data_IF_823662826226
#
_entry.id   IF_823662826226
#
_cell.length_a   1.000
_cell.length_b   1.000
_cell.length_c   1.000
_cell.angle_alpha   90.00
_cell.angle_beta   90.00
_cell.angle_gamma   90.00
#
_symmetry.space_group_name_H-M   'P 1'
#
loop_
_entity.id
_entity.type
_entity.pdbx_description
1 polymer ?
#
# COMPACT_ATOMS: atom_id res chain seq x y z
N UNK A 1 27.22 36.09 -14.49
CA UNK A 1 26.84 35.75 -13.37
C UNK A 1 26.48 33.79 -13.82
N UNK A 2 27.41 33.33 -12.59
CA UNK A 2 27.39 31.55 -12.21
C UNK A 2 26.53 31.40 -11.86
N UNK A 3 25.62 30.73 -11.88
CA UNK A 3 25.20 29.90 -10.75
C UNK A 3 26.08 29.16 -9.83
N UNK A 4 25.61 28.89 -9.06
CA UNK A 4 26.10 27.93 -7.34
C UNK A 4 25.53 26.94 -7.89
N UNK A 5 26.50 25.59 -8.67
CA UNK A 5 25.80 24.59 -8.72
C UNK A 5 26.20 23.56 -6.96
N UNK A 6 25.05 23.67 -6.30
CA UNK A 6 25.15 22.86 -5.08
C UNK A 6 24.90 21.38 -5.36
N UNK A 7 26.34 21.24 -5.56
CA UNK A 7 26.75 19.62 -5.53
C UNK A 7 26.98 19.27 -3.85
N UNK A 8 25.83 19.06 -3.24
CA UNK A 8 26.48 17.84 -2.20
C UNK A 8 27.15 17.02 -2.11
N UNK A 9 28.74 16.80 -1.90
CA UNK A 9 29.46 16.18 -2.11
C UNK A 9 28.24 14.55 -0.72
N UNK A 10 28.91 13.70 -1.08
CA UNK A 10 28.72 12.30 -0.42
C UNK A 10 28.77 12.53 0.56
N UNK A 11 29.87 13.25 1.57
CA UNK A 11 29.67 13.46 3.10
C UNK A 11 28.76 14.32 3.58
N UNK A 12 28.40 15.80 2.76
CA UNK A 12 27.23 16.45 3.31
C UNK A 12 25.87 15.05 3.20
N UNK A 13 25.79 14.45 2.23
CA UNK A 13 24.76 13.73 2.41
C UNK A 13 24.46 12.64 3.35
N UNK A 14 25.39 12.12 3.61
CA UNK A 14 25.42 11.06 4.76
C UNK A 14 25.37 11.90 6.21
N UNK A 15 25.96 13.36 6.15
CA UNK A 15 25.68 13.76 7.78
C UNK A 15 24.46 14.19 7.60
N UNK A 16 23.44 14.93 6.38
CA UNK A 16 21.74 15.28 6.45
C UNK A 16 21.00 14.10 6.88
N UNK A 17 21.66 13.08 6.16
CA UNK A 17 20.57 11.96 5.95
C UNK A 17 20.95 11.54 7.86
N UNK A 18 21.70 11.21 8.58
CA UNK A 18 21.92 11.18 10.02
C UNK A 18 20.94 11.79 10.91
N UNK A 19 21.18 13.29 10.14
CA UNK A 19 20.54 14.37 11.13
C UNK A 19 18.80 13.99 11.24
N UNK A 20 18.34 13.91 10.07
CA UNK A 20 16.85 13.11 9.47
C UNK A 20 16.56 12.41 10.11
N UNK A 21 17.53 11.00 10.50
CA UNK A 21 17.35 9.97 11.25
C UNK A 21 17.60 10.10 12.88
N UNK A 22 17.88 11.04 13.25
CA UNK A 22 18.09 11.50 14.78
C UNK A 22 16.73 11.88 14.85
N UNK A 23 15.96 13.07 13.76
CA UNK A 23 14.86 14.01 13.96
C UNK A 23 13.47 12.63 14.10
N UNK A 24 13.55 11.19 13.13
CA UNK A 24 12.70 10.59 13.10
C UNK A 24 12.79 9.84 14.48
N UNK A 25 13.74 9.77 14.91
CA UNK A 25 13.71 9.00 16.35
C UNK A 25 12.66 9.77 17.88
N UNK A 26 12.96 11.13 17.27
CA UNK A 26 12.51 12.41 18.29
C UNK A 26 10.82 12.35 18.09
N UNK A 27 10.29 12.32 16.91
CA UNK A 27 8.99 12.34 17.03
C UNK A 27 8.33 12.23 14.86
N UNK A 28 7.60 12.49 14.63
CA UNK A 28 6.99 12.38 13.41
C UNK A 28 7.78 13.83 12.66
N UNK A 29 7.62 12.82 11.44
CA UNK A 29 8.52 13.56 10.15
C UNK A 29 7.24 14.15 9.29
N UNK A 30 7.97 15.58 8.52
CA UNK A 30 6.88 15.63 7.77
C UNK A 30 7.11 14.86 6.09
N UNK A 31 6.61 15.21 5.45
CA UNK A 31 6.31 14.06 3.96
C UNK A 31 7.52 14.79 3.67
N UNK A 32 8.03 15.99 3.23
CA UNK A 32 9.10 16.61 2.62
C UNK A 32 10.71 15.57 3.14
N UNK A 33 10.49 15.68 4.61
CA UNK A 33 11.70 14.99 5.29
C UNK A 33 11.86 13.52 4.91
N UNK A 34 10.29 12.92 4.92
CA UNK A 34 10.44 11.11 4.53
C UNK A 34 10.84 11.54 3.14
N UNK A 35 10.44 11.95 2.44
CA UNK A 35 10.92 11.76 0.89
C UNK A 35 12.40 11.79 0.89
N UNK A 36 12.95 13.29 1.46
CA UNK A 36 14.22 13.69 1.53
C UNK A 36 15.27 12.27 1.72
N UNK A 37 14.79 11.22 3.00
CA UNK A 37 15.62 10.24 3.49
C UNK A 37 15.81 9.48 2.42
N UNK A 38 14.54 9.17 1.60
CA UNK A 38 14.50 8.20 0.59
C UNK A 38 16.04 8.98 -0.39
N UNK A 39 15.68 9.66 -1.23
CA UNK A 39 16.01 10.58 -1.85
C UNK A 39 18.08 10.29 -1.93
N UNK A 40 18.23 10.13 -0.49
CA UNK A 40 19.79 10.47 -0.09
C UNK A 40 20.28 9.15 0.01
N UNK A 41 19.44 7.76 0.03
CA UNK A 41 20.17 6.53 -0.08
C UNK A 41 20.79 6.25 -1.48
N UNK A 42 20.85 7.05 -2.47
CA UNK A 42 21.59 6.52 -3.78
C UNK A 42 23.07 7.58 -3.13
N UNK A 43 23.37 8.15 -2.39
CA UNK A 43 24.59 8.82 -1.77
C UNK A 43 25.08 7.86 -0.52
N UNK A 44 24.20 7.66 -0.06
CA UNK A 44 24.65 7.16 1.19
C UNK A 44 23.44 5.20 1.37
N UNK A 45 24.04 4.57 0.60
CA UNK A 45 23.40 2.75 0.39
C UNK A 45 23.17 2.20 2.07
N UNK A 46 24.41 2.83 2.76
CA UNK A 46 24.88 2.17 3.70
C UNK A 46 23.56 1.88 4.91
N UNK A 47 23.34 3.46 4.68
CA UNK A 47 22.12 3.40 5.35
C UNK A 47 20.40 3.11 5.39
N UNK A 48 20.17 2.18 4.33
CA UNK A 48 18.66 1.69 3.95
C UNK A 48 17.94 0.69 4.93
N UNK A 49 18.97 0.25 5.25
CA UNK A 49 17.58 -0.67 6.48
C UNK A 49 17.60 0.47 7.87
N UNK A 50 18.29 1.31 8.50
CA UNK A 50 18.22 2.31 9.16
C UNK A 50 16.67 3.40 8.54
N UNK A 51 17.34 3.84 7.27
CA UNK A 51 15.90 4.71 6.78
C UNK A 51 14.40 3.61 6.83
N UNK A 52 14.88 2.98 6.33
CA UNK A 52 13.42 2.12 5.96
C UNK A 52 12.86 1.65 7.47
N UNK A 53 13.57 1.11 8.94
CA UNK A 53 13.18 1.14 10.13
C UNK A 53 12.37 2.47 10.96
N UNK A 54 13.15 3.63 10.67
CA UNK A 54 12.42 4.76 10.65
C UNK A 54 11.29 5.12 10.17
N UNK A 55 11.09 4.76 9.04
CA UNK A 55 10.07 5.45 8.08
C UNK A 55 8.71 4.51 8.77
N UNK A 56 9.49 3.04 8.74
CA UNK A 56 8.24 1.85 9.09
C UNK A 56 7.68 2.16 10.73
N UNK A 57 8.33 2.68 11.37
CA UNK A 57 7.97 3.51 12.81
C UNK A 57 7.20 4.76 12.85
N UNK A 58 7.36 5.36 11.97
CA UNK A 58 6.09 6.84 12.12
C UNK A 58 4.85 6.22 11.44
N UNK A 59 4.26 4.89 10.89
CA UNK A 59 3.31 4.60 10.75
C UNK A 59 1.70 5.83 10.69
N UNK A 60 2.20 6.83 9.15
CA UNK A 60 1.41 7.48 8.98
C UNK A 60 1.60 7.66 7.48
N UNK A 61 0.59 8.67 6.65
CA UNK A 61 0.63 8.62 5.38
C UNK A 61 1.92 8.70 4.80
N UNK A 62 2.71 10.02 5.10
CA UNK A 62 4.09 10.27 4.13
C UNK A 62 5.08 9.28 4.85
N UNK A 63 5.26 8.59 5.60
CA UNK A 63 5.89 7.46 5.37
C UNK A 63 5.71 6.06 4.84
N UNK A 64 4.43 6.15 4.77
CA UNK A 64 4.20 5.58 3.41
C UNK A 64 4.08 5.11 2.40
N UNK A 65 4.08 6.64 1.43
CA UNK A 65 4.47 6.72 0.78
C UNK A 65 5.69 6.85 -0.17
N UNK A 66 6.69 7.35 1.07
CA UNK A 66 8.20 7.31 0.52
C UNK A 66 8.51 6.02 1.29
N UNK A 67 8.12 5.16 1.67
CA UNK A 67 8.32 3.65 2.05
C UNK A 67 7.99 2.92 0.32
N UNK A 68 6.88 3.42 0.02
CA UNK A 68 5.96 3.01 -1.97
C UNK A 68 6.79 3.14 -2.66
N UNK A 69 8.07 4.62 -2.47
CA UNK A 69 8.78 4.70 -3.85
C UNK A 69 10.33 3.97 -3.44
N UNK A 70 10.48 3.28 -2.73
CA UNK A 70 11.26 2.32 -2.57
C UNK A 70 11.65 1.43 -3.66
N UNK A 71 13.17 0.79 -3.74
CA UNK A 71 13.29 -0.31 -4.91
C UNK A 71 12.41 -1.21 -5.08
N UNK A 72 11.63 -2.27 -5.65
CA UNK A 72 11.44 -3.46 -5.10
C UNK A 72 12.33 -4.35 -4.32
N UNK A 73 11.41 -5.18 -3.73
CA UNK A 73 11.62 -6.15 -2.56
C UNK A 73 13.17 -5.24 -1.78
N UNK A 74 13.16 -4.14 -1.41
CA UNK A 74 13.63 -3.48 0.02
C UNK A 74 12.78 -4.00 1.02
N UNK A 75 14.22 -4.93 1.77
CA UNK A 75 13.36 -5.54 3.03
C UNK A 75 13.60 -4.64 3.96
N UNK A 76 12.16 -4.91 5.11
CA UNK A 76 11.86 -4.55 5.81
C UNK A 76 10.74 -3.37 5.20
N UNK A 77 10.37 -3.05 4.06
CA UNK A 77 9.55 -2.27 3.05
C UNK A 77 8.06 -2.80 3.46
N UNK A 78 7.76 -4.32 2.82
CA UNK A 78 6.55 -4.63 3.29
C UNK A 78 5.84 -4.94 4.69
N UNK A 79 6.68 -5.20 5.72
CA UNK A 79 6.21 -5.04 7.20
C UNK A 79 5.68 -3.89 7.58
N UNK A 80 7.14 -2.90 7.36
CA UNK A 80 6.36 -1.09 7.83
C UNK A 80 5.34 -0.72 7.04
N UNK A 81 4.64 -1.11 5.67
CA UNK A 81 3.11 -0.81 4.91
C UNK A 81 2.39 -1.61 5.59
N UNK A 82 2.51 -3.03 6.29
CA UNK A 82 1.37 -3.99 6.58
C UNK A 82 1.39 -3.06 8.30
N UNK A 83 2.21 -2.97 9.10
CA UNK A 83 2.16 -2.03 9.93
C UNK A 83 1.22 -0.97 9.84
N UNK A 84 1.29 -0.06 9.34
CA UNK A 84 0.34 1.05 8.63
C UNK A 84 -1.03 0.47 8.54
N UNK A 85 -1.07 0.04 7.55
CA UNK A 85 -2.22 -0.57 7.38
C UNK A 85 -3.13 -1.31 8.37
N UNK A 86 -2.28 -1.90 9.13
CA UNK A 86 -3.62 -2.49 10.63
C UNK A 86 -3.77 -1.76 11.71
N UNK A 87 -2.87 -0.36 11.39
CA UNK A 87 -3.36 0.84 12.13
C UNK A 87 -4.14 1.32 11.61
N UNK A 88 -5.09 1.19 10.50
CA UNK A 88 -5.97 1.86 9.94
C UNK A 88 -5.39 3.12 9.21
N UNK A 89 -4.17 3.39 8.58
CA UNK A 89 -3.35 4.66 8.32
C UNK A 89 -4.28 4.77 6.92
N UNK A 90 -4.55 5.89 7.03
CA UNK A 90 -5.10 5.84 5.08
C UNK A 90 -3.94 7.27 4.61
N UNK A 91 -4.44 7.20 3.08
CA UNK A 91 -3.32 7.85 2.60
C UNK A 91 -4.19 9.35 2.40
N UNK A 92 -4.11 10.44 2.73
CA UNK A 92 -3.86 11.48 2.65
C UNK A 92 -3.48 12.45 1.22
N UNK A 93 -5.20 13.24 0.83
CA UNK A 93 -4.87 13.91 -0.53
C UNK A 93 -5.66 14.86 -0.20
N UNK A 94 -3.99 16.09 -0.35
CA UNK A 94 -4.73 17.57 -0.32
C UNK A 94 -5.51 17.96 1.42
N UNK A 95 -4.72 17.02 2.19
CA UNK A 95 -5.10 17.19 3.42
C UNK A 95 -6.66 16.78 4.08
N UNK A 96 -7.29 15.81 2.90
CA UNK A 96 -8.03 14.91 3.45
C UNK A 96 -7.77 13.35 3.29
N UNK A 97 -7.77 12.91 4.45
CA UNK A 97 -7.72 11.57 4.62
C UNK A 97 -8.85 10.64 3.53
N UNK A 98 -7.92 9.89 2.27
CA UNK A 98 -8.89 9.14 1.92
C UNK A 98 -9.95 8.48 2.83
N UNK A 99 -11.03 7.39 2.59
CA UNK A 99 -11.77 7.06 2.85
C UNK A 99 -11.15 5.60 3.21
N UNK A 100 -11.18 4.72 4.41
CA UNK A 100 -10.67 3.82 4.66
C UNK A 100 -11.29 2.49 3.87
N UNK A 101 -10.84 2.07 3.19
CA UNK A 101 -11.44 1.02 2.03
C UNK A 101 -10.44 0.36 1.39
N UNK A 102 -11.37 -1.06 1.40
CA UNK A 102 -10.23 -1.94 0.09
C UNK A 102 -11.14 -2.04 -1.04
N UNK A 103 -10.62 -1.98 -2.26
CA UNK A 103 -11.06 -2.27 -3.53
C UNK A 103 -10.16 -3.58 -4.20
N UNK A 104 -10.31 -4.74 -4.51
CA UNK A 104 -10.37 -5.57 -5.27
C UNK A 104 -10.51 -5.51 -6.71
N UNK A 105 -9.58 -5.09 -7.99
CA UNK A 105 -10.75 -4.50 -9.27
C UNK A 105 -9.33 -5.50 -10.22
N UNK A 106 -10.08 -6.70 -11.07
CA UNK A 106 -9.79 -7.30 -12.39
C UNK A 106 -10.18 -7.22 -13.26
N UNK A 107 -9.51 -6.49 -15.12
CA UNK A 107 -10.11 -6.81 -16.06
C UNK A 107 -10.36 -8.45 -16.82
N UNK A 108 -11.50 -8.56 -17.50
CA UNK A 108 -11.39 -9.51 -18.06
C UNK A 108 -10.01 -10.33 -19.33
N UNK A 109 -9.62 -11.50 -18.93
CA UNK A 109 -8.46 -11.87 -19.05
C UNK A 109 -8.66 -13.47 -20.04
N UNK A 110 -8.13 -13.40 -21.13
CA UNK A 110 -8.52 -14.69 -21.99
C UNK A 110 -7.49 -15.91 -21.76
N UNK A 111 -6.93 -15.71 -20.42
CA UNK A 111 -6.44 -17.18 -19.48
C UNK A 111 -7.76 -18.20 -19.48
N UNK A 112 -7.29 -19.12 -18.88
CA UNK A 112 -8.55 -20.53 -19.06
C UNK A 112 -8.44 -20.18 -17.44
N UNK A 113 -7.54 -19.53 -16.80
CA UNK A 113 -7.85 -20.08 -15.47
C UNK A 113 -9.31 -18.59 -15.03
N UNK A 114 -9.14 -18.07 -16.04
CA UNK A 114 -10.50 -16.52 -15.35
C UNK A 114 -11.38 -16.81 -15.30
N UNK A 115 -11.95 -17.90 -16.15
CA UNK A 115 -13.64 -17.89 -15.84
C UNK A 115 -13.81 -18.98 -14.80
N UNK A 116 -13.19 -19.73 -14.30
CA UNK A 116 -13.52 -20.10 -12.80
C UNK A 116 -13.11 -19.37 -11.24
N UNK A 117 -12.15 -18.20 -11.99
CA UNK A 117 -12.32 -17.22 -10.48
C UNK A 117 -13.57 -16.44 -10.90
N UNK A 118 -14.19 -15.86 -11.65
CA UNK A 118 -15.22 -15.27 -11.81
C UNK A 118 -16.47 -15.45 -11.41
N UNK A 119 -16.47 -17.25 -11.94
CA UNK A 119 -17.82 -18.04 -11.14
C UNK A 119 -17.43 -17.84 -9.59
N UNK A 120 -16.52 -17.76 -9.18
CA UNK A 120 -16.01 -18.33 -7.61
C UNK A 120 -16.08 -17.37 -7.01
N UNK A 121 -15.48 -15.84 -7.71
CA UNK A 121 -15.94 -14.32 -7.27
C UNK A 121 -17.59 -13.83 -7.36
N UNK A 122 -18.72 -14.53 -8.28
CA UNK A 122 -19.80 -14.30 -8.13
C UNK A 122 -20.39 -14.92 -7.27
N UNK A 123 -19.97 -16.38 -7.01
CA UNK A 123 -20.48 -17.16 -5.57
C UNK A 123 -20.16 -16.85 -4.27
N UNK A 124 -19.01 -15.87 -3.98
CA UNK A 124 -18.79 -15.66 -2.65
C UNK A 124 -19.20 -14.44 -2.92
N UNK A 125 -19.54 -13.01 -3.70
CA UNK A 125 -19.33 -11.94 -3.03
C UNK A 125 -21.28 -11.39 -3.91
N UNK A 126 -21.31 -12.02 -4.90
CA UNK A 126 -23.13 -11.92 -5.18
C UNK A 126 -23.35 -10.50 -5.75
N UNK A 127 -24.37 -9.81 -5.44
CA UNK A 127 -24.46 -8.38 -5.81
C UNK A 127 -23.26 -7.67 -5.77
N UNK A 128 -22.34 -7.79 -4.81
CA UNK A 128 -21.14 -6.49 -4.44
C UNK A 128 -20.32 -6.91 -5.25
N UNK A 129 -19.74 -7.67 -6.19
CA UNK A 129 -19.12 -8.00 -7.46
C UNK A 129 -19.74 -7.23 -8.44
N UNK A 130 -19.40 -5.87 -8.62
CA UNK A 130 -19.72 -5.16 -9.79
C UNK A 130 -18.66 -5.61 -10.87
N UNK A 131 -19.54 -5.16 -12.26
CA UNK A 131 -19.40 -5.62 -13.19
C UNK A 131 -19.52 -3.75 -14.33
N UNK A 132 -18.51 -3.20 -14.26
CA UNK A 132 -17.61 -2.49 -15.54
C UNK A 132 -17.57 -2.49 -16.48
N UNK A 133 -17.96 -1.68 -17.68
CA UNK A 133 -17.12 -1.27 -18.57
C UNK A 133 -16.48 0.19 -18.67
N UNK A 134 -14.75 -0.03 -18.61
CA UNK A 134 -14.23 0.74 -18.30
C UNK A 134 -13.30 0.93 -19.90
N UNK A 135 -13.05 1.99 -20.30
CA UNK A 135 -12.32 2.24 -21.69
C UNK A 135 -12.51 0.90 -22.69
N UNK A 136 -13.39 0.36 -22.76
CA UNK A 136 -13.95 -0.89 -23.82
C UNK A 136 -14.05 -2.23 -23.18
N UNK A 137 -13.24 -2.37 -21.89
CA UNK A 137 -12.76 -3.80 -21.26
C UNK A 137 -13.84 -3.95 -20.15
N UNK A 138 -14.41 -5.02 -19.52
CA UNK A 138 -15.06 -5.74 -18.73
C UNK A 138 -13.99 -5.93 -17.71
N UNK A 139 -14.23 -4.89 -16.45
CA UNK A 139 -13.71 -5.01 -14.98
C UNK A 139 -14.84 -5.61 -14.44
N UNK A 140 -14.30 -6.17 -13.16
CA UNK A 140 -14.64 -6.74 -11.72
C UNK A 140 -14.63 -6.00 -10.66
N UNK A 141 -14.99 -5.06 -9.81
CA UNK A 141 -14.82 -4.59 -8.81
C UNK A 141 -15.55 -5.37 -7.54
N UNK A 142 -14.99 -5.48 -6.44
CA UNK A 142 -15.30 -5.52 -5.30
C UNK A 142 -14.82 -4.19 -4.35
N UNK A 143 -15.87 -3.78 -3.53
CA UNK A 143 -15.20 -2.53 -2.67
C UNK A 143 -16.44 -2.94 -1.10
N UNK A 144 -15.46 -2.76 -0.22
CA UNK A 144 -15.41 -2.66 0.79
C UNK A 144 -15.21 -1.33 1.58
N UNK A 145 -15.74 -0.74 2.24
CA UNK A 145 -15.67 0.84 2.74
C UNK A 145 -15.98 0.80 4.44
N UNK A 146 -15.58 1.82 4.95
CA UNK A 146 -15.39 1.95 6.37
C UNK A 146 -16.85 2.36 6.90
N UNK A 147 -17.85 1.73 7.66
CA UNK A 147 -19.09 2.05 7.62
C UNK A 147 -19.82 0.64 9.15
N UNK A 148 -20.79 1.06 9.47
CA UNK A 148 -21.18 0.55 10.40
C UNK A 148 -21.21 -1.21 10.18
N UNK A 149 -21.23 -1.31 8.77
CA UNK A 149 -21.19 -2.90 8.92
C UNK A 149 -20.02 -3.26 8.49
N UNK A 150 -18.90 -2.61 8.52
CA UNK A 150 -17.41 -3.11 7.56
C UNK A 150 -17.40 -4.69 8.72
N UNK A 151 -17.34 -4.25 9.74
CA UNK A 151 -16.79 -5.90 10.34
C UNK A 151 -17.94 -6.94 10.19
N UNK A 152 -18.81 -6.68 10.36
CA UNK A 152 -19.60 -8.13 9.69
C UNK A 152 -19.53 -8.43 8.65
N UNK A 153 -19.35 -7.98 7.73
CA UNK A 153 -19.38 -7.82 5.93
C UNK A 153 -17.73 -8.49 5.94
N UNK A 154 -16.47 -8.04 6.40
CA UNK A 154 -15.19 -8.45 6.51
C UNK A 154 -15.33 -9.97 6.93
N UNK A 155 -15.51 -9.79 8.40
CA UNK A 155 -15.99 -11.23 8.77
C UNK A 155 -16.68 -12.67 7.70
N UNK A 156 -17.52 -12.04 7.37
CA UNK A 156 -18.27 -13.28 6.10
C UNK A 156 -17.46 -13.29 5.01
N UNK A 157 -16.38 -12.36 4.75
CA UNK A 157 -16.20 -12.70 3.15
C UNK A 157 -14.59 -12.33 3.20
N UNK A 158 -13.34 -12.47 4.19
CA UNK A 158 -12.55 -12.81 4.10
C UNK A 158 -11.55 -13.98 3.94
N UNK A 159 -11.89 -15.17 3.86
CA UNK A 159 -11.87 -15.98 3.61
C UNK A 159 -11.80 -16.62 2.18
N UNK A 160 -12.71 -15.89 1.65
CA UNK A 160 -12.60 -15.89 -0.11
C UNK A 160 -12.52 -15.07 -0.54
N UNK A 161 -11.88 -13.86 -0.13
CA UNK A 161 -11.49 -12.27 -0.48
C UNK A 161 -9.75 -12.77 -0.69
N UNK A 162 -9.27 -13.69 0.47
CA UNK A 162 -8.09 -13.61 0.15
C UNK A 162 -7.42 -14.94 -0.43
N UNK A 163 -8.22 -15.41 -0.38
CA UNK A 163 -8.34 -17.00 -1.67
C UNK A 163 -8.43 -16.15 -2.75
N UNK A 164 -9.60 -15.58 -3.02
CA UNK A 164 -9.29 -14.77 -4.72
C UNK A 164 -8.30 -13.80 -5.07
N UNK A 165 -7.87 -13.43 -3.74
CA UNK A 165 -6.97 -11.94 -4.48
C UNK A 165 -5.68 -13.27 -4.44
N UNK A 166 -5.19 -13.62 -4.10
CA UNK A 166 -3.91 -15.08 -4.22
C UNK A 166 -4.31 -15.54 -5.97
N UNK A 167 -5.41 -16.05 -6.11
CA UNK A 167 -5.44 -17.05 -7.52
C UNK A 167 -5.33 -15.45 -9.01
N UNK A 168 -5.54 -14.67 -8.40
CA UNK A 168 -6.17 -12.97 -9.40
C UNK A 168 -4.72 -13.42 -9.60
N UNK A 169 -3.82 -13.08 -8.12
CA UNK A 169 -2.30 -12.42 -8.59
C UNK A 169 -1.40 -12.93 -9.77
N UNK A 170 -2.27 -14.34 -10.34
CA UNK A 170 -1.51 -15.45 -11.23
C UNK A 170 -1.90 -14.25 -12.58
N UNK A 171 -2.74 -13.86 -12.71
CA UNK A 171 -3.23 -13.15 -14.29
C UNK A 171 -3.01 -11.73 -14.03
N UNK A 172 -2.60 -11.03 -15.06
CA UNK A 172 -2.34 -9.86 -14.91
C UNK A 172 -3.75 -8.74 -15.33
N UNK A 173 -3.25 -7.31 -14.74
CA UNK A 173 -4.58 -6.30 -14.67
C UNK A 173 -5.19 -6.46 -13.52
N UNK A 174 -4.54 -7.11 -12.47
CA UNK A 174 -5.30 -7.25 -11.05
C UNK A 174 -4.57 -5.63 -10.31
N UNK A 175 -5.63 -4.98 -9.77
CA UNK A 175 -5.02 -3.85 -8.71
C UNK A 175 -5.96 -4.14 -7.38
N UNK A 176 -5.20 -3.68 -6.69
CA UNK A 176 -5.50 -3.96 -5.00
C UNK A 176 -5.38 -2.50 -4.67
N UNK A 177 -6.60 -1.64 -3.91
CA UNK A 177 -6.75 -0.61 -3.52
C UNK A 177 -7.02 -0.53 -2.04
N UNK A 178 -6.04 0.55 -1.30
CA UNK A 178 -5.96 -0.03 0.40
C UNK A 178 -5.75 1.60 0.55
N UNK A 179 -6.95 1.72 1.47
CA UNK A 179 -7.13 3.32 2.33
C UNK A 179 -6.55 4.40 1.31
N UNK A 180 -6.44 4.09 -0.24
CA UNK A 180 -6.37 5.09 -0.90
C UNK A 180 -4.64 5.25 -1.78
N UNK A 181 -4.41 3.82 -1.55
CA UNK A 181 -3.11 3.63 -2.33
C UNK A 181 -3.64 2.25 -3.18
N UNK A 182 -3.21 2.53 -4.10
CA UNK A 182 -3.13 1.39 -5.59
C UNK A 182 -1.77 0.79 -5.82
N UNK A 183 -2.52 -0.29 -5.14
CA UNK A 183 -1.12 -1.69 -5.60
C UNK A 183 -1.47 -2.53 -6.92
N UNK A 184 -1.20 -2.21 -8.03
CA UNK A 184 -1.50 -2.49 -9.75
C UNK A 184 -0.25 -3.35 -10.60
N UNK A 185 0.29 -3.86 -11.41
CA UNK A 185 0.94 -4.72 -11.86
C UNK A 185 2.64 -3.39 -11.90
N UNK A 186 2.59 -1.73 -12.21
CA UNK A 186 4.09 -0.93 -12.04
C UNK A 186 3.80 -0.67 -10.75
N UNK A 187 3.16 -1.26 -9.30
CA UNK A 187 3.98 -1.20 -8.17
C UNK A 187 5.07 -1.43 -7.80
N UNK A 188 5.85 -0.93 -6.90
CA UNK A 188 6.85 -1.41 -6.38
C UNK A 188 6.80 -2.58 -5.45
N UNK A 189 5.65 -3.03 -4.79
CA UNK A 189 4.74 -4.23 -4.35
C UNK A 189 4.25 -4.76 -5.47
N UNK A 190 5.19 -6.29 -5.58
CA UNK A 190 4.96 -7.09 -6.49
C UNK A 190 3.96 -8.18 -5.65
N UNK A 191 2.65 -8.53 -6.50
CA UNK A 191 2.35 -9.86 -6.57
C UNK A 191 2.17 -10.89 -5.18
N UNK A 192 3.12 -11.47 -5.02
CA UNK A 192 3.17 -11.97 -3.61
C UNK A 192 3.33 -11.32 -2.47
N UNK A 193 3.91 -10.03 -2.79
CA UNK A 193 3.97 -9.12 -1.37
C UNK A 193 2.54 -8.65 -1.14
N UNK A 194 1.57 -8.57 -1.97
CA UNK A 194 0.60 -7.50 -1.40
C UNK A 194 -1.00 -8.74 -0.78
N UNK A 195 -0.67 -9.82 -0.79
CA UNK A 195 -1.31 -11.04 0.46
C UNK A 195 -1.12 -10.41 1.88
N UNK A 196 0.26 -9.90 2.10
CA UNK A 196 0.59 -9.29 3.93
C UNK A 196 -0.18 -8.04 3.81
N UNK A 197 -0.01 -7.22 3.02
CA UNK A 197 -0.90 -5.90 3.32
C UNK A 197 -2.29 -6.12 2.82
N UNK A 198 -3.20 -7.22 2.57
CA UNK A 198 -4.30 -7.22 1.97
C UNK A 198 -4.73 -8.08 4.11
N UNK A 199 -3.90 -8.51 4.30
CA UNK A 199 -4.16 -8.89 5.51
C UNK A 199 -4.46 -7.88 6.92
N UNK A 200 -2.98 -7.42 6.77
CA UNK A 200 -3.06 -5.95 7.31
C UNK A 200 -4.33 -5.38 7.20
N UNK A 201 -5.02 -4.70 6.33
CA UNK A 201 -6.30 -3.93 5.95
C UNK A 201 -7.02 -4.82 6.56
N UNK A 202 -7.32 -6.09 6.67
CA UNK A 202 -8.41 -6.96 7.35
C UNK A 202 -8.62 -7.31 8.73
N UNK A 203 -7.12 -7.55 9.30
CA UNK A 203 -7.06 -7.42 10.64
C UNK A 203 -7.25 -6.11 11.02
N UNK A 204 -6.58 -4.93 10.71
CA UNK A 204 -7.57 -3.48 11.24
C UNK A 204 -9.37 -3.63 10.98
N UNK A 205 -9.74 -4.03 10.06
CA UNK A 205 -11.18 -3.44 9.74
C UNK A 205 -11.87 -4.68 10.64
N UNK A 206 -11.67 -5.82 11.31
CA UNK A 206 -11.99 -7.30 12.24
C UNK A 206 -11.79 -6.32 13.29
N UNK A 207 -11.16 -5.47 13.82
CA UNK A 207 -10.46 -5.22 15.88
C UNK A 207 -11.34 -3.87 15.57
N UNK A 208 -11.67 -3.08 14.51
CA UNK A 208 -12.21 -1.40 14.71
C UNK A 208 -13.73 -1.53 15.62
N UNK A 209 -14.60 -2.99 15.94
CA UNK A 209 -15.81 -2.56 16.98
C UNK A 209 -14.94 -2.59 18.97
N UNK A 210 -13.53 -2.93 18.93
CA UNK A 210 -13.19 -2.63 20.16
C UNK A 210 -13.01 -1.26 20.78
N UNK A 211 -13.22 -0.03 19.59
CA UNK A 211 -13.03 1.30 20.14
C UNK A 211 -14.48 2.10 19.53
N UNK A 212 -15.46 1.71 19.62
CA UNK A 212 -16.71 2.65 19.58
C UNK A 212 -17.50 2.16 20.40
#
# INVERSE_FOLDING_TARGET
>A
MSEPSSQTGPLGALEELDALLALAAGGPLPAADCLRMVSLLEAAPGRRDRVVTALARQRDTAAVDALLTLPTGTRGMIEGVFAALRSGVSRDFDHAAAPRMLALEFRSSTSSRFPPLVARAQAAFGPRLERLRVDGALHYRLVLQEGPKLRSQVRALELDLERLHRELLRIRGVRLWLNGWCLDDRSAIRPPARVPLLRGWLDWALAEDARA
#
